data_IF_890415903472
#
_entry.id   IF_890415903472
#
_cell.length_a   1.000
_cell.length_b   1.000
_cell.length_c   1.000
_cell.angle_alpha   90.00
_cell.angle_beta   90.00
_cell.angle_gamma   90.00
#
_symmetry.space_group_name_H-M   'P 1'
#
loop_
_entity.id
_entity.type
_entity.pdbx_description
1 polymer ?
#
# COMPACT_ATOMS: atom_id res chain seq x y z
N UNK A 1 3.04 -8.39 -0.91
CA UNK A 1 3.79 -9.47 0.40
C UNK A 1 5.33 -9.73 -0.48
N UNK A 2 6.72 -8.70 -0.15
CA UNK A 2 7.92 -8.84 -0.38
C UNK A 2 8.59 -9.18 1.18
N UNK A 3 9.25 -10.24 1.29
CA UNK A 3 9.93 -10.41 2.22
C UNK A 3 10.88 -9.08 2.42
N UNK A 4 11.25 -8.87 3.58
CA UNK A 4 12.19 -7.32 3.98
C UNK A 4 13.87 -7.92 2.91
N UNK A 5 14.50 -7.08 2.69
CA UNK A 5 16.20 -7.24 2.09
C UNK A 5 16.85 -7.59 3.24
N UNK A 6 16.24 -6.88 4.96
CA UNK A 6 17.15 -7.81 6.35
C UNK A 6 16.36 -9.23 6.21
N UNK A 7 15.69 -9.45 5.61
CA UNK A 7 15.81 -10.82 6.39
C UNK A 7 15.35 -11.72 5.02
N UNK A 8 16.13 -11.25 3.81
CA UNK A 8 16.85 -12.27 2.88
C UNK A 8 18.10 -12.14 3.73
N UNK A 9 18.56 -11.08 3.60
CA UNK A 9 20.38 -10.58 3.79
C UNK A 9 20.50 -11.99 5.25
N UNK A 10 20.03 -12.03 5.97
CA UNK A 10 20.30 -12.95 7.57
C UNK A 10 19.67 -14.10 6.86
N UNK A 11 19.07 -14.07 6.59
CA UNK A 11 18.69 -15.98 5.84
C UNK A 11 19.82 -16.80 5.62
N UNK A 12 20.32 -15.46 4.12
CA UNK A 12 21.77 -16.10 3.47
C UNK A 12 22.67 -16.36 4.40
N UNK A 13 23.02 -15.17 5.40
CA UNK A 13 24.05 -15.14 6.24
C UNK A 13 23.90 -16.37 7.24
N UNK A 14 22.97 -16.41 7.81
CA UNK A 14 22.61 -18.20 8.82
C UNK A 14 23.13 -19.45 7.67
N UNK A 15 22.46 -19.14 6.58
CA UNK A 15 23.01 -20.84 5.71
C UNK A 15 23.95 -20.41 5.13
N UNK A 16 24.80 -19.59 4.97
CA UNK A 16 26.37 -19.81 4.95
C UNK A 16 27.24 -20.29 5.81
N UNK A 17 26.98 -19.21 7.02
CA UNK A 17 27.59 -20.23 8.44
C UNK A 17 26.96 -21.70 8.60
N UNK A 18 25.87 -21.75 8.58
CA UNK A 18 25.52 -23.53 8.49
C UNK A 18 25.71 -24.44 7.38
N UNK A 19 26.27 -23.80 6.34
CA UNK A 19 26.97 -24.74 5.04
C UNK A 19 28.83 -24.59 5.75
N UNK A 20 29.24 -23.61 5.56
CA UNK A 20 30.94 -23.12 5.59
C UNK A 20 30.78 -22.16 6.97
N UNK A 21 31.54 -22.68 7.79
CA UNK A 21 31.68 -21.50 9.10
C UNK A 21 32.95 -20.83 8.69
N UNK A 22 33.87 -21.11 7.72
CA UNK A 22 35.26 -20.61 7.52
C UNK A 22 34.85 -19.75 6.05
N UNK A 23 33.44 -19.66 5.24
CA UNK A 23 33.04 -18.79 4.14
C UNK A 23 33.61 -17.47 3.95
N UNK A 24 34.39 -17.20 3.13
CA UNK A 24 35.17 -16.15 3.20
C UNK A 24 33.68 -14.43 2.67
N UNK A 25 34.20 -13.79 2.84
CA UNK A 25 33.58 -12.82 3.20
C UNK A 25 32.79 -12.51 1.47
N UNK A 26 33.76 -13.06 0.34
CA UNK A 26 33.82 -12.70 -0.84
C UNK A 26 33.00 -13.69 -1.25
N UNK A 27 32.65 -14.81 -0.53
CA UNK A 27 31.94 -15.82 -0.76
C UNK A 27 30.92 -15.51 -0.60
N UNK A 28 30.40 -14.74 0.45
CA UNK A 28 29.05 -14.90 1.18
C UNK A 28 28.19 -13.44 0.46
N UNK A 29 29.21 -12.56 0.34
CA UNK A 29 28.79 -11.56 -0.66
C UNK A 29 28.03 -12.04 -2.24
N UNK A 30 28.93 -12.89 -2.72
CA UNK A 30 28.39 -13.59 -4.28
C UNK A 30 27.19 -14.56 -3.94
N UNK A 31 27.00 -14.75 -2.65
CA UNK A 31 25.67 -16.04 -2.55
C UNK A 31 24.40 -14.42 -2.07
N UNK A 32 24.51 -13.87 -1.67
CA UNK A 32 23.68 -12.17 -1.81
C UNK A 32 23.17 -11.79 -2.56
N UNK A 33 24.30 -11.15 -3.78
CA UNK A 33 24.36 -11.17 -5.21
C UNK A 33 23.13 -11.63 -5.79
N UNK A 34 23.05 -13.18 -5.57
CA UNK A 34 22.46 -13.95 -6.09
C UNK A 34 20.69 -13.80 -6.43
N UNK A 35 20.10 -13.20 -4.95
CA UNK A 35 18.75 -13.12 -4.87
C UNK A 35 18.12 -11.69 -4.76
N UNK A 36 19.22 -10.63 -4.68
CA UNK A 36 19.02 -9.05 -4.81
C UNK A 36 18.26 -8.59 -6.34
N UNK A 37 17.44 -7.86 -6.89
CA UNK A 37 16.94 -7.41 -7.56
C UNK A 37 17.94 -6.82 -8.30
N UNK A 38 17.86 -6.67 -9.92
CA UNK A 38 18.35 -6.20 -11.32
C UNK A 38 19.13 -4.40 -10.37
N UNK A 39 17.62 -3.65 -10.17
CA UNK A 39 17.99 -2.26 -9.64
C UNK A 39 18.93 -1.97 -8.87
N UNK A 40 18.72 -2.65 -7.79
CA UNK A 40 19.72 -3.08 -6.87
C UNK A 40 20.97 -3.68 -6.99
N UNK A 41 21.26 -4.76 -7.78
CA UNK A 41 22.26 -5.02 -8.22
C UNK A 41 23.42 -4.01 -9.31
N UNK A 42 22.35 -3.19 -10.26
CA UNK A 42 23.66 -1.99 -10.72
C UNK A 42 23.67 -1.49 -10.18
N UNK A 43 23.26 -0.76 -9.12
CA UNK A 43 24.01 0.39 -7.84
C UNK A 43 24.91 -0.30 -7.45
N UNK A 44 25.03 -1.45 -6.90
CA UNK A 44 26.05 -2.27 -5.87
C UNK A 44 27.83 -2.38 -7.03
N UNK A 45 26.94 -2.82 -8.44
CA UNK A 45 28.35 -3.44 -8.97
C UNK A 45 29.55 -1.54 -9.29
N UNK A 46 28.72 -0.59 -9.15
CA UNK A 46 29.53 0.51 -9.22
C UNK A 46 30.60 0.79 -7.43
N UNK A 47 30.33 0.13 -6.71
CA UNK A 47 31.16 0.13 -5.32
C UNK A 47 31.96 -0.68 -4.82
N UNK A 48 32.00 -1.55 -5.75
CA UNK A 48 33.38 -2.60 -5.78
C UNK A 48 33.39 -3.19 -3.89
N UNK A 49 31.76 -4.10 -3.87
CA UNK A 49 31.50 -4.39 -2.60
C UNK A 49 32.10 -5.46 -2.64
N UNK A 50 32.93 -5.97 -1.37
CA UNK A 50 33.91 -6.86 -0.97
C UNK A 50 33.85 -7.51 0.34
N UNK A 51 32.77 -6.54 1.39
CA UNK A 51 32.12 -7.26 2.42
C UNK A 51 30.64 -7.46 2.50
N UNK A 52 30.67 -8.27 3.72
CA UNK A 52 29.07 -7.97 3.80
C UNK A 52 27.98 -6.75 4.74
N UNK A 53 29.23 -6.25 5.26
CA UNK A 53 28.77 -5.02 5.95
C UNK A 53 28.46 -3.81 5.46
N UNK A 54 29.66 -4.04 3.73
CA UNK A 54 29.27 -2.60 2.82
C UNK A 54 27.75 -3.52 2.15
N UNK A 55 27.80 -4.42 1.71
CA UNK A 55 26.65 -5.10 1.12
C UNK A 55 25.35 -4.56 1.86
N UNK A 56 25.21 -4.59 3.23
CA UNK A 56 24.32 -4.65 4.12
C UNK A 56 23.97 -3.04 4.07
N UNK A 57 25.01 -2.37 4.21
CA UNK A 57 24.97 -0.58 4.20
C UNK A 57 24.02 0.07 3.03
N UNK A 58 25.11 -0.40 1.56
CA UNK A 58 24.62 -0.18 0.22
C UNK A 58 22.94 -0.36 0.04
N UNK A 59 22.58 -1.53 0.67
CA UNK A 59 21.11 -1.99 0.60
C UNK A 59 20.16 -1.40 1.33
N UNK A 60 20.52 -0.71 2.33
CA UNK A 60 20.20 -0.18 3.11
C UNK A 60 20.01 1.53 2.83
N UNK A 61 21.35 2.59 2.45
CA UNK A 61 21.22 3.72 1.15
C UNK A 61 19.99 3.40 0.34
N UNK A 62 20.28 2.41 -0.29
CA UNK A 62 19.36 2.29 -1.67
C UNK A 62 17.63 2.56 -1.07
N UNK A 63 17.60 1.71 0.01
CA UNK A 63 16.52 1.61 0.57
C UNK A 63 15.70 2.92 1.36
N UNK A 64 16.50 3.58 1.95
CA UNK A 64 16.20 4.96 2.21
C UNK A 64 16.13 5.77 1.27
N UNK A 65 16.28 5.73 -0.07
CA UNK A 65 16.38 7.00 -1.11
C UNK A 65 15.30 6.50 -1.68
N UNK A 66 15.02 5.24 -1.71
CA UNK A 66 13.66 5.06 -2.04
C UNK A 66 12.08 5.14 -1.12
N UNK A 67 12.40 5.23 0.39
CA UNK A 67 11.54 5.43 1.05
C UNK A 67 11.55 6.84 0.74
N UNK A 68 12.49 7.96 0.62
CA UNK A 68 12.39 9.08 0.78
C UNK A 68 11.73 9.42 -0.67
N UNK A 69 11.96 8.58 -1.73
CA UNK A 69 10.83 8.95 -3.09
C UNK A 69 9.65 8.40 -3.15
N UNK A 70 9.64 7.70 -2.18
CA UNK A 70 7.56 8.01 -1.47
C UNK A 70 7.10 8.47 -0.80
N UNK A 71 7.80 9.25 0.17
CA UNK A 71 7.36 10.25 0.67
C UNK A 71 7.19 11.17 0.54
N UNK A 72 8.44 11.58 -0.92
CA UNK A 72 8.18 13.42 -1.63
C UNK A 72 7.67 12.73 -2.76
N UNK A 73 6.92 12.12 -2.88
CA UNK A 73 6.05 11.65 -4.41
C UNK A 73 4.48 11.61 -3.80
N UNK A 74 3.84 11.96 -2.67
CA UNK A 74 2.84 12.45 -1.81
C UNK A 74 2.87 13.62 -2.31
N UNK A 75 1.71 14.00 -3.91
CA UNK A 75 1.26 15.33 -4.11
C UNK A 75 0.85 15.79 -3.26
N UNK A 76 0.92 16.85 -2.76
CA UNK A 76 0.21 17.65 -1.83
C UNK A 76 -0.91 18.32 -2.78
N UNK A 77 -2.38 17.36 -2.80
CA UNK A 77 -3.08 17.77 -3.44
C UNK A 77 -3.23 19.28 -3.55
N UNK A 78 -3.88 19.87 -4.60
CA UNK A 78 -4.22 21.47 -4.74
C UNK A 78 -5.64 21.36 -3.94
N UNK A 79 -6.22 22.24 -2.93
CA UNK A 79 -7.48 22.34 -2.21
C UNK A 79 -8.92 21.92 -3.06
N UNK A 80 -8.53 21.87 -4.58
CA UNK A 80 -9.77 22.35 -5.16
C UNK A 80 -9.82 20.65 -5.86
N UNK A 81 -8.92 19.98 -5.79
CA UNK A 81 -8.77 18.45 -6.26
C UNK A 81 -9.28 17.12 -5.20
N UNK A 82 -10.82 17.06 -5.34
CA UNK A 82 -10.88 15.71 -4.33
C UNK A 82 -10.70 14.37 -4.72
N UNK A 83 -10.34 13.40 -3.58
CA UNK A 83 -9.71 12.46 -4.54
C UNK A 83 -10.67 11.43 -4.25
N UNK A 84 -9.98 10.28 -5.73
CA UNK A 84 -11.14 9.65 -5.87
C UNK A 84 -11.02 8.44 -5.06
N UNK A 85 -10.06 8.05 -4.00
CA UNK A 85 -10.31 7.61 -2.59
C UNK A 85 -11.42 8.12 -1.62
N UNK A 86 -11.85 9.34 -2.34
CA UNK A 86 -12.95 10.28 -0.89
C UNK A 86 -14.49 10.09 -1.91
N UNK A 87 -14.32 9.42 -3.15
CA UNK A 87 -15.88 9.24 -3.30
C UNK A 87 -16.16 7.90 -2.80
N UNK A 88 -17.46 7.89 -1.87
CA UNK A 88 -17.61 7.42 -1.05
C UNK A 88 -17.38 6.23 -1.16
N UNK A 89 -16.68 6.00 0.13
CA UNK A 89 -16.51 4.08 0.66
C UNK A 89 -18.36 3.37 0.21
N UNK A 90 -18.10 2.59 -0.63
CA UNK A 90 -19.24 1.46 -1.03
C UNK A 90 -20.40 1.51 0.32
N UNK A 91 -20.07 1.51 1.48
CA UNK A 91 -20.44 1.48 2.54
C UNK A 91 -21.78 3.22 2.78
N UNK A 92 -21.23 4.38 2.00
CA UNK A 92 -21.94 5.36 2.03
C UNK A 92 -23.03 5.32 1.43
N UNK A 93 -22.69 4.63 0.11
CA UNK A 93 -23.79 4.67 -1.27
C UNK A 93 -24.36 3.44 -0.52
N UNK A 94 -24.29 2.45 -0.58
CA UNK A 94 -25.32 1.62 0.36
C UNK A 94 -26.22 2.37 1.25
N UNK A 95 -25.70 3.15 2.04
CA UNK A 95 -26.53 4.01 3.09
C UNK A 95 -27.52 4.99 2.22
N UNK A 96 -26.54 5.74 1.72
CA UNK A 96 -27.40 6.36 0.29
C UNK A 96 -29.01 5.70 -0.07
N UNK A 97 -28.60 4.56 -1.21
CA UNK A 97 -29.49 4.03 -1.35
C UNK A 97 -30.75 3.69 -0.46
N UNK A 98 -30.23 3.13 0.72
CA UNK A 98 -31.24 2.44 1.36
C UNK A 98 -32.09 3.75 2.37
N UNK A 99 -31.47 4.83 2.36
CA UNK A 99 -32.45 5.80 2.91
C UNK A 99 -33.24 6.55 1.70
N UNK A 100 -32.83 6.96 0.35
CA UNK A 100 -34.14 7.32 -1.24
C UNK A 100 -34.87 5.68 -1.30
N UNK A 101 -34.22 4.58 -1.04
CA UNK A 101 -35.65 3.33 -0.76
C UNK A 101 -36.74 3.90 0.44
N UNK A 102 -36.13 4.23 1.46
CA UNK A 102 -37.28 4.17 2.70
C UNK A 102 -37.99 4.80 2.31
N UNK A 103 -37.50 6.38 1.87
CA UNK A 103 -38.28 7.69 2.08
C UNK A 103 -39.39 7.05 0.94
N UNK A 104 -39.11 6.75 -0.09
CA UNK A 104 -40.27 6.36 -1.61
C UNK A 104 -40.90 5.19 -0.66
N UNK A 105 -40.46 4.54 0.04
CA UNK A 105 -41.59 3.39 0.29
C UNK A 105 -42.43 3.93 1.05
N UNK A 106 -41.81 4.83 2.19
CA UNK A 106 -43.10 5.35 2.91
C UNK A 106 -44.27 6.38 2.04
N UNK A 107 -43.43 6.78 1.07
CA UNK A 107 -44.30 7.87 0.37
C UNK A 107 -45.84 7.22 -0.66
N UNK A 108 -45.05 6.21 -0.97
CA UNK A 108 -45.82 5.25 -1.82
C UNK A 108 -47.02 4.64 -0.78
N UNK A 109 -46.35 4.22 0.81
CA UNK A 109 -47.54 3.71 1.52
C UNK A 109 -48.37 4.71 2.10
N UNK A 110 -48.03 5.92 2.07
CA UNK A 110 -48.93 7.37 2.74
C UNK A 110 -50.02 7.05 2.50
N UNK A 111 -51.59 6.77 2.78
CA UNK A 111 -52.41 6.84 2.71
C UNK A 111 -52.43 8.28 1.44
N UNK A 112 -53.39 7.79 0.70
CA UNK A 112 -53.55 9.47 -0.01
C UNK A 112 -54.24 10.30 1.29
N UNK A 113 -54.41 11.55 1.10
CA UNK A 113 -55.31 12.03 1.88
C UNK A 113 -56.17 12.78 1.18
N UNK A 114 -57.54 11.83 1.61
CA UNK A 114 -58.79 12.12 1.07
C UNK A 114 -59.00 13.35 1.69
N UNK A 115 -59.23 14.35 0.38
CA UNK A 115 -59.28 15.80 1.00
C UNK A 115 -60.93 15.39 1.66
N UNK A 116 -61.11 16.06 2.60
CA UNK A 116 -62.72 15.75 3.13
C UNK A 116 -63.35 16.98 1.89
N UNK A 117 -64.10 16.31 1.34
CA UNK A 117 -65.18 17.05 0.53
C UNK A 117 -65.78 18.06 1.43
N UNK A 118 -66.50 19.21 1.45
CA UNK A 118 -67.60 19.30 2.00
C UNK A 118 -68.76 19.68 1.81
N UNK A 119 -69.52 18.94 2.94
CA UNK A 119 -71.22 18.72 2.03
C UNK A 119 -71.98 19.70 2.69
N UNK A 120 -72.51 20.14 1.21
CA UNK A 120 -73.10 21.01 1.30
C UNK A 120 -74.87 20.69 2.36
N UNK A 121 -75.09 21.45 3.21
CA UNK A 121 -76.03 20.99 3.83
C UNK A 121 -77.40 21.75 3.36
N UNK A 122 -78.73 21.48 3.48
CA UNK A 122 -79.83 22.47 2.96
C UNK A 122 -80.20 23.37 4.05
#
# INVERSE_FOLDING_TARGET
>A
MGENTQSYIQSVLVLCYKVNPKMTENEKVSHLMKGITEDVYQSLLVKDISCTSDFIKECQRIEEMNQIRIAKHRFTKLPNVVSVASIGKHEDLVTLIRYIVRVEVRRMLAPAQQNPHPSMNS
#
